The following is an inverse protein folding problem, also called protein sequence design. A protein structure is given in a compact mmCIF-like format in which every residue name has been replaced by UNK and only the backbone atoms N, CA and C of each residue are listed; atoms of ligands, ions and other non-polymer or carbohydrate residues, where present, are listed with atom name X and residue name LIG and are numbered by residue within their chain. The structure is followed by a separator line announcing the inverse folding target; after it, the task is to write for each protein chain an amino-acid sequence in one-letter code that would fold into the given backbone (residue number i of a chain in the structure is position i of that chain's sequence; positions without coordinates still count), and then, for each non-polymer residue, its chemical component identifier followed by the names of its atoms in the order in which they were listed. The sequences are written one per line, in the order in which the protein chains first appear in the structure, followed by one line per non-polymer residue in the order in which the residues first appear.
data_IF_472223110296
#
_entry.id   IF_472223110296
#
_cell.length_a   1.000
_cell.length_b   1.000
_cell.length_c   1.000
_cell.angle_alpha   90.00
_cell.angle_beta   90.00
_cell.angle_gamma   90.00
#
_symmetry.space_group_name_H-M   'P 1'
#
loop_
_entity.id
_entity.type
_entity.pdbx_description
1 polymer ?
#
# COMPACT_ATOMS: atom_id res chain seq x y z
N UNK A 1 -8.45 -33.18 21.57
CA UNK A 1 -8.14 -32.09 21.50
C UNK A 1 -9.71 -31.37 21.91
N UNK A 2 -9.80 -30.66 23.57
CA UNK A 2 -10.88 -30.04 24.36
C UNK A 2 -10.79 -28.73 24.13
N UNK A 3 -12.26 -28.57 22.78
CA UNK A 3 -12.81 -26.91 22.53
C UNK A 3 -13.26 -26.38 24.10
N UNK A 4 -12.39 -25.17 24.54
CA UNK A 4 -12.86 -24.57 25.33
C UNK A 4 -13.49 -23.77 25.06
N UNK A 5 -15.31 -23.76 25.47
CA UNK A 5 -16.19 -23.19 25.34
C UNK A 5 -15.77 -21.47 26.07
N UNK A 6 -15.43 -20.67 25.45
CA UNK A 6 -15.50 -19.30 25.64
C UNK A 6 -16.74 -19.23 26.23
N UNK A 7 -17.91 -19.09 25.78
CA UNK A 7 -19.38 -18.74 25.74
C UNK A 7 -19.44 -18.63 27.26
N UNK A 8 -19.13 -18.99 28.03
CA UNK A 8 -19.26 -19.23 29.47
C UNK A 8 -18.79 -17.95 30.67
N UNK A 9 -18.10 -17.15 29.66
CA UNK A 9 -17.42 -15.94 30.94
C UNK A 9 -18.59 -15.18 31.16
N UNK A 10 -19.27 -15.46 32.19
CA UNK A 10 -20.26 -14.42 32.63
C UNK A 10 -19.22 -13.08 33.45
N UNK A 11 -19.18 -12.10 32.30
CA UNK A 11 -18.85 -11.12 32.30
C UNK A 11 -19.19 -10.22 33.75
N UNK A 12 -21.25 -10.37 33.65
CA UNK A 12 -21.69 -9.89 34.90
C UNK A 12 -21.27 -10.20 36.22
N UNK A 13 -20.78 -11.77 36.48
CA UNK A 13 -20.36 -12.06 37.73
C UNK A 13 -18.83 -11.47 37.90
N UNK A 14 -18.51 -11.39 36.70
CA UNK A 14 -16.84 -10.80 37.03
C UNK A 14 -16.85 -9.42 37.38
N UNK A 15 -17.55 -8.47 37.07
CA UNK A 15 -18.06 -7.05 37.45
C UNK A 15 -18.64 -6.99 38.43
N UNK A 16 -19.44 -7.95 39.06
CA UNK A 16 -20.47 -7.77 40.57
C UNK A 16 -18.93 -8.38 41.78
N UNK A 17 -18.10 -9.25 41.12
CA UNK A 17 -16.62 -9.75 42.16
C UNK A 17 -16.10 -8.41 42.36
N UNK A 18 -16.06 -7.63 41.36
CA UNK A 18 -14.29 -6.38 41.35
C UNK A 18 -15.74 -5.08 42.25
N UNK A 19 -16.92 -4.92 42.44
CA UNK A 19 -17.77 -4.01 42.85
C UNK A 19 -18.33 -4.06 43.96
N UNK A 20 -17.88 -5.56 44.41
CA UNK A 20 -18.39 -5.91 46.05
C UNK A 20 -17.60 -5.08 46.92
N UNK A 21 -17.56 -4.12 48.01
CA UNK A 21 -17.01 -4.10 49.12
C UNK A 21 -16.98 -5.20 50.17
N UNK A 22 -15.30 -6.48 50.43
CA UNK A 22 -16.03 -7.30 51.14
C UNK A 22 -16.71 -7.17 52.69
N UNK A 23 -17.88 -7.03 53.13
CA UNK A 23 -18.82 -6.83 54.26
C UNK A 23 -17.76 -7.79 55.55
N UNK A 24 -16.68 -8.08 55.22
CA UNK A 24 -15.67 -8.62 56.66
C UNK A 24 -15.14 -7.53 57.36
N UNK A 25 -15.69 -7.12 58.21
CA UNK A 25 -15.30 -6.04 59.36
C UNK A 25 -14.44 -6.79 60.00
N UNK A 26 -13.15 -6.91 59.97
CA UNK A 26 -12.19 -7.62 60.65
C UNK A 26 -10.76 -6.52 59.98
N UNK A 27 -10.36 -5.50 61.33
CA UNK A 27 -9.32 -4.55 61.41
C UNK A 27 -8.42 -3.80 59.82
N UNK A 28 -9.78 -3.35 59.44
CA UNK A 28 -8.76 -1.74 58.61
C UNK A 28 -8.90 -1.08 59.65
N UNK A 29 -6.80 -0.79 58.88
CA UNK A 29 -6.15 0.18 60.23
C UNK A 29 -6.00 1.27 58.81
N UNK A 30 -6.30 0.79 57.64
CA UNK A 30 -6.75 1.97 56.64
C UNK A 30 -7.61 2.51 56.63
N UNK A 31 -8.11 4.12 56.54
CA UNK A 31 -9.37 4.31 56.18
C UNK A 31 -9.59 3.91 54.63
N UNK A 32 -11.01 3.97 54.09
CA UNK A 32 -11.26 3.81 53.34
C UNK A 32 -11.55 4.65 52.71
N UNK A 33 -10.06 4.94 51.70
CA UNK A 33 -10.24 5.94 50.52
C UNK A 33 -11.04 5.39 48.76
N UNK A 34 -11.90 6.37 49.37
CA UNK A 34 -13.18 5.80 48.54
C UNK A 34 -13.15 5.99 47.50
N UNK A 35 -12.52 7.27 46.53
CA UNK A 35 -11.83 7.11 45.22
C UNK A 35 -11.14 7.28 44.70
N UNK A 36 -9.67 6.55 45.63
CA UNK A 36 -8.49 6.12 45.01
C UNK A 36 -8.53 5.04 44.41
N UNK A 37 -9.61 4.11 44.66
CA UNK A 37 -9.60 2.64 43.73
C UNK A 37 -10.30 2.78 42.88
N UNK A 38 -11.65 4.36 43.18
CA UNK A 38 -11.95 4.07 41.38
C UNK A 38 -11.13 4.77 40.40
N UNK A 39 -10.23 5.62 41.04
CA UNK A 39 -9.35 6.71 40.25
C UNK A 39 -8.62 5.89 39.23
N UNK A 40 -7.52 4.91 40.29
CA UNK A 40 -7.17 3.60 39.89
C UNK A 40 -7.68 3.04 38.65
N UNK A 41 -8.69 2.49 38.69
CA UNK A 41 -9.56 1.72 37.81
C UNK A 41 -9.92 2.11 36.75
N UNK A 42 -10.17 3.14 36.55
CA UNK A 42 -10.63 4.26 35.41
C UNK A 42 -8.92 4.73 35.25
N UNK A 43 -7.82 4.78 35.28
CA UNK A 43 -6.60 5.64 34.78
C UNK A 43 -6.25 4.42 34.14
N UNK A 44 -6.41 2.73 34.54
CA UNK A 44 -5.92 1.59 34.34
C UNK A 44 -6.38 1.14 33.21
N UNK A 45 -8.23 1.57 33.24
CA UNK A 45 -9.04 1.24 31.94
C UNK A 45 -8.67 1.80 30.99
N UNK A 46 -8.50 3.61 30.86
CA UNK A 46 -8.15 4.44 30.20
C UNK A 46 -6.94 3.71 29.35
N UNK A 47 -5.74 4.13 30.21
CA UNK A 47 -4.59 3.23 29.68
C UNK A 47 -4.68 1.89 29.09
N UNK A 48 -5.37 1.16 29.11
CA UNK A 48 -5.42 -0.36 28.32
C UNK A 48 -6.94 -0.04 27.23
N UNK A 49 -7.64 0.87 27.01
CA UNK A 49 -7.93 1.82 25.70
C UNK A 49 -7.13 2.33 24.96
N UNK A 50 -6.63 2.88 25.17
CA UNK A 50 -5.18 4.08 24.66
C UNK A 50 -4.44 2.79 24.38
N UNK A 51 -3.99 1.84 24.57
CA UNK A 51 -2.57 0.72 24.47
C UNK A 51 -3.49 -0.11 22.54
N UNK A 52 -4.53 -0.54 23.76
CA UNK A 52 -5.48 -1.31 22.33
C UNK A 52 -6.20 -0.57 21.21
N UNK A 53 -6.16 0.95 21.56
CA UNK A 53 -6.56 1.93 20.38
C UNK A 53 -5.13 2.29 19.31
N UNK A 54 -4.15 2.38 20.03
CA UNK A 54 -2.91 2.69 19.48
C UNK A 54 -2.18 1.59 18.75
N UNK A 55 -2.31 0.10 19.20
CA UNK A 55 -2.17 -0.97 18.28
C UNK A 55 -3.52 -1.41 17.51
N UNK A 56 -4.58 -0.86 17.41
CA UNK A 56 -5.32 -1.49 16.04
C UNK A 56 -5.51 -0.50 15.46
N UNK A 57 -4.49 1.05 15.36
CA UNK A 57 -3.88 2.08 14.80
C UNK A 57 -3.16 1.29 13.84
N UNK A 58 -2.24 1.46 14.75
CA UNK A 58 -0.77 0.68 14.15
C UNK A 58 -0.62 -0.47 13.15
N UNK A 59 -2.07 -1.27 13.36
CA UNK A 59 -2.10 -2.63 12.40
C UNK A 59 -2.80 -1.85 11.21
N UNK A 60 -3.99 -1.19 11.37
CA UNK A 60 -4.70 -0.47 10.40
C UNK A 60 -4.14 0.04 9.51
N UNK A 61 -3.24 1.42 10.10
CA UNK A 61 -2.07 1.96 9.15
C UNK A 61 -1.22 1.06 8.03
N UNK A 62 -0.16 0.31 8.85
CA UNK A 62 0.63 -0.62 8.16
C UNK A 62 -0.44 -1.44 6.91
N UNK A 63 -1.30 -2.18 7.36
CA UNK A 63 -2.35 -2.70 6.25
C UNK A 63 -2.29 -1.93 5.02
N UNK A 64 -2.74 -0.55 4.91
CA UNK A 64 -3.07 0.40 4.49
C UNK A 64 -1.59 1.13 3.41
N UNK A 65 -0.42 0.96 4.26
CA UNK A 65 0.68 0.74 3.49
C UNK A 65 1.46 -0.07 3.15
N UNK A 66 1.04 -1.20 3.51
CA UNK A 66 1.03 -2.55 2.33
C UNK A 66 0.64 -2.42 0.99
N UNK A 67 -0.83 -2.22 0.94
CA UNK A 67 -1.65 -2.07 -0.33
C UNK A 67 -1.32 -1.33 -1.08
N UNK A 68 -0.91 -0.13 -0.53
CA UNK A 68 -0.49 0.94 -1.60
C UNK A 68 1.05 0.75 -2.06
N UNK A 69 1.66 0.15 -1.53
CA UNK A 69 2.79 -0.63 -1.43
C UNK A 69 2.77 -1.41 -2.86
N UNK A 70 1.76 -2.13 -2.18
CA UNK A 70 1.50 -2.80 -3.55
C UNK A 70 0.83 -2.73 -5.06
N UNK A 71 -0.10 -1.87 -5.13
CA UNK A 71 -0.42 -1.07 -6.02
C UNK A 71 0.37 -0.41 -6.62
N UNK A 72 1.34 0.09 -5.81
CA UNK A 72 2.26 1.13 -6.55
C UNK A 72 3.60 0.69 -7.67
N UNK A 73 4.28 -0.89 -6.81
CA UNK A 73 4.50 -1.98 -7.27
C UNK A 73 4.45 -2.84 -8.16
N UNK A 74 3.08 -2.56 -8.91
CA UNK A 74 2.99 -3.23 -9.53
C UNK A 74 2.24 -2.61 -11.13
N UNK A 75 3.18 -1.22 -10.98
CA UNK A 75 3.09 -0.63 -12.15
C UNK A 75 4.19 -0.03 -12.83
N UNK A 76 4.70 -0.54 -13.90
CA UNK A 76 6.11 -0.17 -14.61
C UNK A 76 5.74 0.80 -15.65
N UNK A 77 6.73 1.79 -16.22
CA UNK A 77 6.39 2.09 -17.24
C UNK A 77 7.41 1.46 -18.54
N UNK A 78 6.93 2.01 -19.69
CA UNK A 78 7.88 1.65 -20.93
C UNK A 78 7.65 3.08 -21.89
N UNK A 79 8.60 3.85 -21.45
CA UNK A 79 8.90 5.26 -22.55
C UNK A 79 9.64 5.03 -23.84
N UNK A 80 8.91 5.36 -24.91
CA UNK A 80 9.13 4.63 -26.11
C UNK A 80 9.10 6.31 -27.23
N UNK A 81 10.47 6.48 -27.46
CA UNK A 81 11.33 7.55 -28.16
C UNK A 81 11.39 7.15 -29.79
N UNK A 82 10.77 7.72 -30.66
CA UNK A 82 11.40 7.03 -32.04
C UNK A 82 10.79 8.44 -33.10
N UNK A 83 11.33 8.22 -34.26
CA UNK A 83 11.09 8.96 -35.57
C UNK A 83 9.60 9.22 -35.52
N UNK A 84 9.02 10.31 -36.21
CA UNK A 84 7.41 10.20 -36.19
C UNK A 84 6.85 8.69 -37.18
N UNK A 85 7.81 8.54 -38.52
CA UNK A 85 8.08 7.66 -39.47
C UNK A 85 7.63 6.02 -38.54
N UNK A 86 8.50 6.43 -37.43
CA UNK A 86 8.60 4.82 -37.18
C UNK A 86 7.76 4.29 -35.72
N UNK A 87 7.29 5.46 -34.97
CA UNK A 87 6.97 5.22 -33.70
C UNK A 87 5.23 4.73 -33.42
N UNK A 88 4.70 4.15 -34.66
CA UNK A 88 3.53 3.78 -34.49
C UNK A 88 3.68 1.75 -34.76
N UNK A 89 4.84 1.84 -35.58
CA UNK A 89 5.19 0.20 -35.70
C UNK A 89 5.76 -0.23 -34.71
N UNK A 90 6.76 0.83 -33.91
CA UNK A 90 7.62 0.14 -33.00
C UNK A 90 7.01 0.11 -31.49
N UNK A 91 5.64 1.31 -31.24
CA UNK A 91 4.38 0.90 -30.40
C UNK A 91 3.55 -0.46 -30.61
N UNK A 92 3.14 -1.07 -32.31
CA UNK A 92 3.00 -2.13 -31.99
C UNK A 92 3.38 -3.34 -31.69
N UNK A 93 4.81 -2.69 -31.72
CA UNK A 93 6.06 -3.77 -31.58
C UNK A 93 6.32 -4.30 -29.71
N UNK A 94 6.25 -3.01 -29.15
CA UNK A 94 6.38 -2.85 -27.74
C UNK A 94 5.51 -3.94 -26.76
N UNK A 95 4.04 -3.20 -27.68
CA UNK A 95 2.57 -4.03 -26.96
C UNK A 95 2.72 -5.47 -27.48
N UNK A 96 3.06 -5.74 -28.61
CA UNK A 96 3.21 -7.70 -28.52
C UNK A 96 4.32 -8.10 -27.53
N UNK A 97 5.48 -7.80 -27.83
CA UNK A 97 6.56 -8.00 -26.26
C UNK A 97 6.17 -8.20 -25.48
N UNK A 98 5.13 -7.24 -24.64
CA UNK A 98 4.70 -7.13 -23.29
C UNK A 98 3.72 -8.11 -23.46
N UNK A 99 2.31 -8.34 -24.12
CA UNK A 99 1.89 -9.22 -24.62
C UNK A 99 2.27 -10.62 -23.93
N UNK A 100 3.28 -11.19 -24.72
CA UNK A 100 3.95 -12.15 -24.62
C UNK A 100 5.14 -12.46 -23.94
N UNK A 101 5.28 -11.07 -22.97
CA UNK A 101 6.01 -11.62 -21.84
C UNK A 101 5.13 -12.08 -20.42
N UNK A 102 5.93 -13.46 -20.05
CA UNK A 102 5.70 -14.02 -18.61
C UNK A 102 5.22 -12.98 -17.63
N UNK A 103 4.33 -12.82 -16.65
CA UNK A 103 4.16 -12.31 -15.81
C UNK A 103 3.69 -10.44 -15.76
N UNK A 104 3.08 -10.56 -16.95
CA UNK A 104 2.96 -9.40 -17.23
C UNK A 104 1.73 -9.03 -17.19
N UNK A 105 0.75 -8.54 -16.77
CA UNK A 105 -0.39 -8.98 -16.67
C UNK A 105 -1.87 -8.04 -17.48
N UNK A 106 -1.75 -6.53 -18.16
CA UNK A 106 -1.61 -5.87 -19.09
C UNK A 106 -0.82 -4.56 -19.44
N UNK A 107 -1.15 -4.15 -20.67
CA UNK A 107 0.28 -3.27 -21.33
C UNK A 107 -1.33 -2.39 -21.76
N UNK A 108 -0.93 -1.08 -21.42
CA UNK A 108 -1.68 0.12 -22.10
C UNK A 108 -0.90 1.01 -22.46
N UNK A 109 -1.16 1.81 -24.02
CA UNK A 109 -0.90 2.78 -24.46
C UNK A 109 -1.78 3.90 -23.60
N UNK A 110 -1.01 4.81 -22.90
CA UNK A 110 -1.62 5.98 -22.58
C UNK A 110 -2.07 6.85 -23.82
N UNK A 111 -3.32 7.28 -23.78
CA UNK A 111 -3.68 8.12 -24.94
C UNK A 111 -3.02 9.56 -24.57
N UNK A 112 -2.85 10.72 -25.74
CA UNK A 112 -2.87 12.06 -25.18
C UNK A 112 -3.16 12.59 -24.87
N UNK A 113 -4.51 12.64 -24.97
CA UNK A 113 -5.15 13.24 -23.84
C UNK A 113 -5.18 12.71 -22.10
N UNK A 114 -4.27 12.03 -21.64
CA UNK A 114 -3.99 11.85 -20.62
C UNK A 114 -2.66 11.92 -20.07
N UNK A 115 -1.48 11.98 -21.20
CA UNK A 115 -0.80 12.58 -20.93
C UNK A 115 -0.69 14.13 -20.32
N UNK A 116 -1.52 14.66 -21.83
CA UNK A 116 -1.80 16.29 -21.67
C UNK A 116 -2.03 16.51 -20.04
N UNK A 117 -2.77 15.64 -19.21
CA UNK A 117 -3.44 16.11 -18.07
C UNK A 117 -2.45 16.32 -17.11
N UNK A 118 -1.03 15.11 -17.26
CA UNK A 118 -0.24 15.21 -16.53
C UNK A 118 0.51 16.10 -16.71
N UNK A 119 0.64 16.60 -17.55
CA UNK A 119 1.58 17.90 -17.82
C UNK A 119 0.97 19.25 -17.50
N UNK A 120 -0.62 19.40 -17.64
CA UNK A 120 -1.06 20.47 -17.03
C UNK A 120 -0.76 21.35 -15.91
N UNK A 121 -0.38 20.17 -14.51
CA UNK A 121 0.11 21.05 -13.84
C UNK A 121 1.69 22.06 -14.09
N UNK A 122 2.58 21.44 -14.62
CA UNK A 122 3.21 21.82 -14.92
C UNK A 122 3.61 23.75 -16.09
N UNK A 123 2.85 23.00 -17.38
CA UNK A 123 2.51 23.64 -18.28
C UNK A 123 1.42 24.74 -18.89
N UNK A 124 0.46 24.58 -17.60
CA UNK A 124 -0.92 24.90 -17.97
C UNK A 124 -1.67 24.25 -18.68
N UNK A 125 -2.97 24.85 -19.25
CA UNK A 125 -4.18 24.00 -19.70
C UNK A 125 -4.57 23.76 -21.12
N UNK A 126 -3.10 24.55 -21.97
CA UNK A 126 -3.48 24.75 -23.38
C UNK A 126 -1.88 24.41 -24.07
N UNK A 127 -1.84 23.16 -23.27
CA UNK A 127 0.22 22.54 -24.19
C UNK A 127 -0.09 21.37 -25.12
N UNK A 128 -0.08 22.26 -26.45
CA UNK A 128 -0.01 21.23 -27.57
C UNK A 128 1.10 20.22 -27.33
N UNK A 129 0.58 18.91 -26.75
CA UNK A 129 1.72 17.65 -26.58
C UNK A 129 2.27 17.25 -27.78
N UNK A 130 1.31 17.63 -28.83
CA UNK A 130 1.90 17.28 -30.12
C UNK A 130 3.11 18.07 -31.37
N UNK A 131 3.18 19.33 -30.37
CA UNK A 131 4.51 20.08 -30.60
C UNK A 131 5.61 19.66 -30.17
N UNK A 132 5.35 19.03 -28.60
CA UNK A 132 6.30 18.67 -27.36
C UNK A 132 7.04 17.29 -27.77
N UNK A 133 9.06 17.16 -27.84
CA UNK A 133 9.11 15.73 -28.28
C UNK A 133 8.68 14.78 -26.78
N UNK A 134 7.42 14.77 -26.47
CA UNK A 134 7.06 14.30 -25.54
C UNK A 134 7.21 12.25 -26.27
N UNK A 135 7.71 11.38 -25.35
CA UNK A 135 7.64 9.62 -25.68
C UNK A 135 6.53 9.85 -25.39
N UNK A 136 6.10 8.19 -26.05
CA UNK A 136 5.18 7.83 -25.58
C UNK A 136 5.25 6.63 -24.78
N UNK A 137 4.02 6.73 -23.65
CA UNK A 137 4.09 5.87 -22.71
C UNK A 137 3.42 4.90 -22.76
N UNK A 138 3.72 3.79 -22.44
CA UNK A 138 3.06 2.40 -22.21
C UNK A 138 3.11 1.67 -20.50
N UNK A 139 1.90 2.37 -20.25
CA UNK A 139 1.70 1.58 -18.87
C UNK A 139 1.50 0.05 -18.82
N UNK A 140 2.47 -0.92 -17.71
CA UNK A 140 2.77 -2.07 -17.82
C UNK A 140 2.27 -2.71 -16.33
N UNK A 141 1.31 -3.43 -16.25
CA UNK A 141 0.55 -3.72 -15.16
C UNK A 141 1.49 -5.14 -14.69
N UNK A 142 1.81 -5.27 -13.57
CA UNK A 142 2.63 -6.93 -13.28
C UNK A 142 1.47 -7.63 -12.49
N UNK A 143 1.62 -8.90 -13.16
CA UNK A 143 0.81 -10.31 -12.35
C UNK A 143 1.58 -10.44 -11.02
N UNK A 144 0.89 -11.32 -10.18
CA UNK A 144 0.67 -11.79 -9.27
C UNK A 144 2.08 -12.46 -8.86
N UNK A 145 2.99 -13.14 -9.89
CA UNK A 145 4.34 -13.73 -9.74
C UNK A 145 5.49 -12.41 -10.25
N UNK A 146 5.04 -11.31 -10.87
CA UNK A 146 6.09 -10.18 -11.40
C UNK A 146 6.48 -11.08 -12.57
N UNK A 147 7.32 -9.88 -13.29
CA UNK A 147 8.50 -10.60 -14.63
C UNK A 147 9.75 -9.84 -14.45
N UNK A 148 10.66 -10.95 -14.83
CA UNK A 148 11.90 -10.39 -15.17
C UNK A 148 12.30 -8.52 -16.22
N UNK A 149 12.43 -8.01 -15.03
CA UNK A 149 12.66 -6.91 -15.68
C UNK A 149 14.09 -6.57 -17.07
N UNK A 150 14.75 -7.45 -16.67
CA UNK A 150 16.50 -7.19 -16.85
C UNK A 150 16.34 -8.02 -18.47
N UNK A 151 15.56 -9.04 -18.38
CA UNK A 151 14.92 -10.07 -19.65
C UNK A 151 14.43 -8.80 -20.47
N UNK A 152 12.82 -8.71 -20.25
CA UNK A 152 12.29 -7.99 -20.84
C UNK A 152 13.31 -6.49 -21.37
N UNK A 153 13.69 -5.52 -20.92
CA UNK A 153 14.35 -4.73 -20.69
C UNK A 153 15.36 -5.21 -22.20
N UNK A 154 16.49 -6.16 -22.02
CA UNK A 154 17.08 -7.14 -23.46
C UNK A 154 16.49 -7.40 -24.11
N UNK A 155 15.13 -7.39 -24.42
CA UNK A 155 14.04 -7.96 -25.77
C UNK A 155 13.80 -6.85 -25.92
N UNK A 156 13.35 -5.75 -25.12
CA UNK A 156 12.93 -4.51 -25.92
C UNK A 156 14.01 -4.07 -26.42
N UNK A 157 15.08 -3.87 -26.17
CA UNK A 157 16.53 -3.26 -26.67
C UNK A 157 16.66 -3.22 -28.33
N UNK A 158 16.21 -5.12 -28.24
CA UNK A 158 16.74 -5.68 -29.65
C UNK A 158 15.51 -5.95 -30.80
N UNK A 159 14.09 -5.71 -29.99
CA UNK A 159 12.86 -6.21 -30.87
C UNK A 159 12.71 -4.03 -31.16
N UNK A 160 12.56 -3.20 -30.60
CA UNK A 160 12.48 -1.98 -30.22
C UNK A 160 12.99 -1.06 -29.65
N UNK A 161 14.12 -0.25 -30.04
CA UNK A 161 15.44 0.05 -29.98
C UNK A 161 15.15 1.37 -29.17
N UNK A 162 14.28 2.18 -29.42
CA UNK A 162 13.86 3.33 -29.05
C UNK A 162 12.64 3.36 -27.50
N UNK A 163 12.28 1.87 -27.07
CA UNK A 163 11.68 1.52 -26.02
C UNK A 163 12.97 1.51 -24.66
N UNK A 164 12.01 2.08 -23.64
CA UNK A 164 12.97 2.12 -22.43
C UNK A 164 11.98 1.76 -21.32
N UNK A 165 12.70 1.09 -20.41
CA UNK A 165 12.07 0.20 -19.11
C UNK A 165 12.42 0.77 -18.31
N UNK A 166 11.07 1.68 -17.77
CA UNK A 166 11.42 2.65 -16.21
C UNK A 166 11.18 1.86 -15.46
N UNK A 167 12.23 0.94 -14.74
CA UNK A 167 11.88 0.24 -13.72
C UNK A 167 11.97 0.91 -12.17
N UNK A 168 10.98 1.25 -11.48
CA UNK A 168 11.09 2.18 -10.29
C UNK A 168 11.47 1.09 -9.13
N UNK A 169 12.01 -0.26 -8.92
CA UNK A 169 12.26 -1.07 -8.34
C UNK A 169 14.34 -0.62 -7.80
N UNK A 170 14.44 -0.20 -8.78
CA UNK A 170 15.95 0.03 -8.62
C UNK A 170 15.85 1.38 -7.53
N UNK A 171 14.79 1.90 -7.21
CA UNK A 171 14.79 3.25 -6.42
C UNK A 171 14.62 2.66 -5.05
N UNK A 172 14.20 1.74 -4.67
CA UNK A 172 12.65 1.48 -3.67
C UNK A 172 13.86 0.02 -2.64
N UNK A 173 15.05 -0.60 -3.25
CA UNK A 173 16.21 -1.53 -2.66
C UNK A 173 16.45 -0.14 -1.72
N UNK A 174 16.81 0.36 -1.63
CA UNK A 174 17.96 1.66 -0.55
C UNK A 174 17.01 1.91 0.39
N UNK A 175 15.67 2.13 0.25
CA UNK A 175 15.11 2.61 0.93
C UNK A 175 13.92 1.85 1.63
N UNK A 176 13.90 0.81 1.53
CA UNK A 176 13.47 -0.57 2.55
C UNK A 176 14.20 -1.52 3.67
N UNK A 177 15.65 -0.73 3.24
CA UNK A 177 16.92 -1.02 3.72
C UNK A 177 17.69 -0.09 4.98
N UNK A 178 16.75 1.36 4.53
CA UNK A 178 16.88 2.35 5.89
C UNK A 178 15.90 2.41 6.76
#
# INVERSE_FOLDING_TARGET
MKKTDLKSLDLGALWRGLTRPDATGADRVVPPTGYTAQLTLFSAGAMAFLAVFALALALATGRLAERWSTELAQTVTVRLSAPADQIDDQTATVLEVLKTTPGVAEARLLPDAEVEKLLEPWFGPDVPVEALPVPRLIEVSEGPEGFDSAALALRLQGEAPGAVLDDHTRWREPLVRA
#
